data_IF_756658706750
#
_entry.id   IF_756658706750
#
_cell.length_a   1.000
_cell.length_b   1.000
_cell.length_c   1.000
_cell.angle_alpha   90.00
_cell.angle_beta   90.00
_cell.angle_gamma   90.00
#
_symmetry.space_group_name_H-M   'P 1'
#
loop_
_entity.id
_entity.type
_entity.pdbx_description
1 polymer ?
#
# COMPACT_ATOMS: atom_id res chain seq x y z
N UNK A 1 5.60 -6.80 -30.51
CA UNK A 1 6.47 -6.34 -29.60
C UNK A 1 5.43 -6.01 -28.76
N UNK A 2 5.54 -6.31 -27.68
CA UNK A 2 4.05 -5.78 -26.35
C UNK A 2 4.82 -4.32 -25.85
N UNK A 3 3.71 -3.67 -25.83
CA UNK A 3 3.90 -1.84 -25.45
C UNK A 3 2.91 -1.84 -24.11
N UNK A 4 3.78 -1.04 -23.53
CA UNK A 4 2.80 -0.21 -21.69
C UNK A 4 1.40 -0.13 -22.11
N UNK A 5 0.88 -0.09 -23.33
CA UNK A 5 -0.49 1.16 -23.27
C UNK A 5 -1.17 -0.31 -24.02
N UNK A 6 -1.01 -1.50 -24.12
CA UNK A 6 -1.66 -2.50 -24.67
C UNK A 6 -2.76 -3.17 -23.89
N UNK A 7 -3.82 -3.24 -24.64
CA UNK A 7 -4.83 -3.51 -23.41
C UNK A 7 -5.56 -4.70 -23.91
N UNK A 8 -5.92 -5.73 -23.04
CA UNK A 8 -6.68 -6.91 -23.30
C UNK A 8 -8.17 -6.70 -22.40
N UNK A 9 -9.02 -7.50 -22.98
CA UNK A 9 -10.28 -7.83 -22.19
C UNK A 9 -10.75 -8.90 -22.51
N UNK A 10 -11.44 -9.76 -21.23
CA UNK A 10 -11.81 -11.20 -21.33
C UNK A 10 -13.57 -11.17 -20.65
N UNK A 11 -13.90 -11.52 -21.04
CA UNK A 11 -15.89 -12.02 -20.63
C UNK A 11 -15.30 -13.31 -19.42
N UNK A 12 -15.88 -13.14 -18.46
CA UNK A 12 -16.51 -14.09 -17.03
C UNK A 12 -17.62 -13.74 -16.88
N UNK A 13 -18.57 -15.15 -17.71
CA UNK A 13 -19.87 -14.22 -17.49
C UNK A 13 -20.51 -13.29 -17.87
N UNK A 14 -21.00 -12.01 -16.95
CA UNK A 14 -21.65 -10.85 -17.51
C UNK A 14 -20.52 -9.97 -17.44
N UNK A 15 -18.90 -10.36 -17.14
CA UNK A 15 -18.16 -9.20 -16.53
C UNK A 15 -17.39 -9.18 -17.01
N UNK A 16 -17.09 -8.00 -17.75
CA UNK A 16 -15.83 -7.50 -18.30
C UNK A 16 -14.72 -7.55 -17.49
N UNK A 17 -13.36 -8.21 -17.87
CA UNK A 17 -12.06 -7.62 -17.23
C UNK A 17 -11.61 -7.36 -18.23
N UNK A 18 -10.49 -6.56 -17.32
CA UNK A 18 -9.41 -5.23 -18.55
C UNK A 18 -8.32 -5.84 -18.23
N UNK A 19 -6.86 -5.64 -18.81
CA UNK A 19 -6.19 -6.11 -18.46
C UNK A 19 -4.65 -5.30 -19.57
N UNK A 20 -4.07 -4.69 -18.64
CA UNK A 20 -2.71 -3.80 -19.18
C UNK A 20 -1.43 -4.64 -18.34
N UNK A 21 0.07 -4.90 -19.88
CA UNK A 21 1.32 -5.29 -19.51
C UNK A 21 1.62 -4.27 -18.50
N UNK A 22 2.08 -5.17 -16.57
CA UNK A 22 2.70 -4.18 -16.03
C UNK A 22 3.86 -3.36 -16.37
N UNK A 23 3.85 -2.23 -15.80
CA UNK A 23 5.31 -1.48 -16.19
C UNK A 23 6.65 -1.80 -15.12
N UNK A 24 6.66 -2.54 -14.35
CA UNK A 24 7.56 -3.67 -13.90
C UNK A 24 8.04 -4.91 -14.72
N UNK A 25 7.56 -4.97 -16.00
CA UNK A 25 8.09 -6.25 -16.71
C UNK A 25 9.30 -5.05 -17.69
N UNK A 26 8.89 -3.39 -17.76
CA UNK A 26 9.80 -3.31 -18.74
C UNK A 26 11.28 -2.41 -17.66
N UNK A 27 10.40 -1.82 -16.05
CA UNK A 27 11.39 -1.18 -15.23
C UNK A 27 12.34 -2.05 -14.96
N UNK A 28 12.21 -3.18 -14.52
CA UNK A 28 13.17 -4.13 -13.65
C UNK A 28 13.40 -5.27 -14.77
N UNK A 29 12.99 -5.45 -15.88
CA UNK A 29 13.20 -6.47 -16.44
C UNK A 29 12.68 -8.08 -16.29
N UNK A 30 11.42 -7.62 -15.23
CA UNK A 30 10.85 -9.13 -15.02
C UNK A 30 10.23 -10.15 -15.66
N UNK A 31 9.70 -10.98 -15.50
CA UNK A 31 8.98 -12.03 -15.97
C UNK A 31 7.55 -11.36 -16.45
N UNK A 32 7.12 -11.74 -17.86
CA UNK A 32 5.79 -11.67 -18.17
C UNK A 32 4.49 -10.98 -16.57
N UNK A 33 4.01 -10.22 -16.79
CA UNK A 33 2.75 -9.76 -15.63
C UNK A 33 1.88 -8.87 -16.59
N UNK A 34 0.48 -9.34 -16.10
CA UNK A 34 -0.48 -8.40 -16.86
C UNK A 34 -1.26 -7.81 -14.92
N UNK A 35 -1.07 -6.38 -15.24
CA UNK A 35 -2.18 -5.60 -14.34
C UNK A 35 -4.11 -6.49 -14.63
N UNK A 36 -4.93 -6.88 -13.98
CA UNK A 36 -5.93 -7.41 -14.28
C UNK A 36 -7.09 -6.44 -13.72
N UNK A 37 -8.35 -5.87 -14.38
CA UNK A 37 -9.07 -5.04 -13.11
C UNK A 37 -10.56 -5.43 -13.34
N UNK A 38 -11.32 -4.94 -12.15
CA UNK A 38 -12.76 -5.48 -12.33
C UNK A 38 -13.40 -4.50 -12.67
N UNK A 39 -14.92 -3.64 -13.51
CA UNK A 39 -15.52 -3.13 -13.65
C UNK A 39 -15.62 -2.12 -12.39
N UNK A 40 -16.28 -2.74 -11.59
CA UNK A 40 -16.61 -1.63 -9.94
C UNK A 40 -15.42 -1.78 -9.28
N UNK A 41 -13.91 -1.59 -10.08
CA UNK A 41 -12.53 -1.46 -8.90
C UNK A 41 -12.14 -2.47 -8.65
N UNK A 42 -11.13 -2.56 -8.48
CA UNK A 42 -10.29 -3.58 -7.79
C UNK A 42 -9.35 -4.18 -8.85
N UNK A 43 -7.90 -4.48 -9.07
CA UNK A 43 -6.88 -4.81 -9.40
C UNK A 43 -5.99 -6.15 -9.03
N UNK A 44 -5.95 -6.88 -9.95
CA UNK A 44 -5.00 -8.02 -9.54
C UNK A 44 -3.83 -7.83 -10.10
N UNK A 45 -2.56 -8.57 -9.90
CA UNK A 45 -1.71 -9.02 -10.46
C UNK A 45 -1.29 -10.54 -11.04
N UNK A 46 -1.59 -10.88 -12.36
CA UNK A 46 -1.11 -12.43 -12.88
C UNK A 46 0.22 -12.45 -13.43
N UNK A 47 1.37 -13.50 -13.36
CA UNK A 47 2.52 -13.36 -13.64
C UNK A 47 2.35 -15.06 -14.53
N UNK A 48 3.62 -15.07 -15.48
CA UNK A 48 4.03 -16.28 -16.35
C UNK A 48 5.44 -15.88 -15.61
N UNK A 49 5.91 -16.49 -14.76
CA UNK A 49 7.45 -16.52 -14.44
C UNK A 49 8.24 -17.46 -15.45
N UNK A 50 7.33 -17.96 -16.49
CA UNK A 50 8.53 -18.79 -17.37
C UNK A 50 8.78 -18.01 -18.70
N UNK A 51 7.75 -16.66 -19.41
CA UNK A 51 8.08 -15.76 -19.82
C UNK A 51 8.77 -14.59 -19.85
N UNK A 52 9.77 -13.78 -20.56
CA UNK A 52 10.41 -13.25 -20.44
C UNK A 52 9.94 -11.75 -21.75
N UNK A 53 9.56 -10.77 -20.64
CA UNK A 53 8.78 -9.42 -21.76
C UNK A 53 9.47 -9.49 -22.80
N UNK A 54 10.37 -9.96 -23.43
CA UNK A 54 11.35 -9.74 -24.98
C UNK A 54 10.72 -10.62 -25.51
N UNK A 55 10.63 -11.97 -25.05
CA UNK A 55 9.51 -13.12 -25.82
C UNK A 55 8.27 -13.00 -25.90
N UNK A 56 7.23 -12.31 -24.92
CA UNK A 56 6.44 -12.40 -24.50
C UNK A 56 5.32 -11.84 -25.72
N UNK A 57 4.11 -12.64 -25.98
CA UNK A 57 3.00 -12.09 -27.40
C UNK A 57 2.05 -11.55 -27.00
N UNK A 58 1.40 -11.14 -27.33
CA UNK A 58 -0.39 -10.84 -27.25
C UNK A 58 -1.33 -12.16 -26.76
N UNK A 59 -0.99 -13.76 -27.66
CA UNK A 59 -1.45 -14.63 -26.56
C UNK A 59 -1.13 -15.09 -25.48
N UNK A 60 0.05 -14.60 -25.10
CA UNK A 60 0.48 -15.15 -23.78
C UNK A 60 -0.44 -14.00 -22.69
N UNK A 61 -0.73 -12.91 -23.02
CA UNK A 61 -1.31 -12.07 -22.05
C UNK A 61 -2.50 -12.33 -22.37
N UNK A 62 -3.48 -12.70 -23.03
CA UNK A 62 -4.90 -13.24 -23.42
C UNK A 62 -4.77 -14.64 -22.29
N UNK A 63 -3.84 -15.84 -22.62
CA UNK A 63 -3.75 -17.12 -21.64
C UNK A 63 -3.19 -16.50 -20.57
N UNK A 64 -2.99 -15.44 -19.96
CA UNK A 64 -3.00 -15.14 -18.33
C UNK A 64 -4.11 -14.82 -17.97
N UNK A 65 -4.94 -13.15 -18.59
CA UNK A 65 -5.84 -13.29 -18.58
C UNK A 65 -6.58 -14.50 -18.68
N UNK A 66 -7.09 -15.07 -19.01
CA UNK A 66 -7.84 -16.44 -18.70
C UNK A 66 -7.75 -17.57 -18.18
N UNK A 67 -7.06 -17.07 -17.49
CA UNK A 67 -6.55 -17.80 -16.25
C UNK A 67 -7.62 -16.96 -14.63
N UNK A 68 -7.37 -15.74 -15.03
CA UNK A 68 -8.48 -15.39 -13.81
C UNK A 68 -9.66 -15.82 -14.04
N UNK A 69 -10.28 -16.16 -12.88
CA UNK A 69 -11.73 -16.49 -12.22
C UNK A 69 -12.38 -15.17 -11.51
N UNK A 70 -13.75 -15.41 -11.25
CA UNK A 70 -14.02 -14.24 -10.90
C UNK A 70 -15.62 -15.13 -9.57
N UNK A 71 -15.73 -14.68 -8.77
CA UNK A 71 -16.53 -15.04 -7.81
C UNK A 71 -17.72 -13.53 -7.56
N UNK A 72 -18.88 -14.41 -6.74
CA UNK A 72 -19.58 -13.49 -6.06
C UNK A 72 -18.89 -13.30 -4.71
N UNK A 73 -18.83 -11.57 -4.76
CA UNK A 73 -18.33 -11.27 -3.31
C UNK A 73 -19.09 -12.32 -1.71
N UNK A 74 -18.59 -12.09 -0.96
CA UNK A 74 -19.03 -12.82 0.23
C UNK A 74 -19.65 -12.11 0.89
N UNK A 75 -19.89 -10.97 0.77
CA UNK A 75 -20.26 -9.81 1.90
C UNK A 75 -21.46 -9.18 0.90
N UNK A 76 -21.18 -8.77 -0.75
CA UNK A 76 -22.45 -7.97 -1.31
C UNK A 76 -22.71 -8.72 -2.70
N UNK A 77 -22.33 -9.52 -2.93
CA UNK A 77 -22.75 -10.66 -3.77
C UNK A 77 -21.91 -9.86 -5.11
N UNK A 78 -21.62 -8.60 -5.24
CA UNK A 78 -21.07 -8.21 -6.58
C UNK A 78 -19.79 -8.84 -6.86
N UNK A 79 -19.21 -8.55 -8.13
CA UNK A 79 -18.14 -9.55 -9.11
C UNK A 79 -16.77 -9.01 -8.02
N UNK A 80 -16.02 -10.29 -7.47
CA UNK A 80 -14.79 -10.06 -6.69
C UNK A 80 -13.84 -11.28 -7.24
N UNK A 81 -12.68 -10.79 -7.69
CA UNK A 81 -11.49 -12.12 -7.43
C UNK A 81 -11.32 -13.15 -6.61
N UNK A 82 -11.23 -14.05 -7.31
CA UNK A 82 -11.24 -15.50 -7.01
C UNK A 82 -10.04 -15.67 -6.24
N UNK A 83 -9.82 -15.86 -4.82
CA UNK A 83 -8.64 -16.13 -4.53
C UNK A 83 -7.69 -17.65 -4.76
N UNK A 84 -8.57 -18.65 -5.41
CA UNK A 84 -8.00 -19.83 -6.09
C UNK A 84 -6.85 -19.69 -7.46
N UNK A 85 -7.93 -18.41 -8.32
CA UNK A 85 -6.92 -18.77 -9.77
C UNK A 85 -6.28 -17.00 -9.54
N UNK A 86 -6.33 -16.21 -8.88
CA UNK A 86 -5.34 -14.92 -8.40
C UNK A 86 -4.90 -15.01 -7.24
N UNK A 87 -3.87 -14.19 -7.04
CA UNK A 87 -2.55 -13.54 -5.91
C UNK A 87 -3.36 -12.24 -5.16
N UNK A 88 -4.74 -12.56 -4.90
CA UNK A 88 -5.25 -11.31 -3.84
C UNK A 88 -5.46 -11.97 -1.85
N UNK A 89 -5.09 -10.28 -1.76
CA UNK A 89 -5.47 -10.15 -0.27
C UNK A 89 -7.01 -9.81 -0.10
N UNK A 90 -7.66 -10.16 -0.92
CA UNK A 90 -9.46 -9.82 -0.52
C UNK A 90 -9.76 -10.72 0.11
N UNK A 91 -9.37 -11.91 -0.13
CA UNK A 91 -10.24 -12.76 0.61
C UNK A 91 -12.06 -13.14 0.03
N UNK A 92 -12.01 -13.26 -1.44
CA UNK A 92 -12.92 -13.42 -1.99
C UNK A 92 -14.35 -11.70 -1.46
N UNK A 93 -13.65 -10.84 -1.02
CA UNK A 93 -13.97 -9.58 -1.31
C UNK A 93 -14.18 -8.92 -2.26
N UNK A 94 -15.11 -8.07 -3.10
CA UNK A 94 -15.05 -6.71 -4.03
C UNK A 94 -14.46 -5.85 -3.58
N UNK A 95 -13.38 -4.93 -4.05
CA UNK A 95 -12.98 -3.82 -3.58
C UNK A 95 -13.66 -2.69 -3.03
N UNK A 96 -15.01 -2.04 -2.55
CA UNK A 96 -16.02 -1.69 -1.98
C UNK A 96 -15.73 -2.30 -0.86
N UNK A 97 -16.31 -3.98 -0.56
CA UNK A 97 -16.77 -3.98 0.81
C UNK A 97 -14.76 -4.70 1.60
N UNK A 98 -13.72 -4.83 0.97
CA UNK A 98 -12.94 -4.69 1.37
C UNK A 98 -11.72 -3.41 1.73
N UNK A 99 -12.32 -2.49 1.48
CA UNK A 99 -11.58 -1.30 1.20
C UNK A 99 -12.40 -0.38 2.71
N UNK A 100 -14.10 -0.94 2.53
CA UNK A 100 -14.70 -0.65 4.05
C UNK A 100 -13.97 -1.27 4.99
N UNK A 101 -14.00 -2.17 5.00
CA UNK A 101 -13.43 -3.25 6.57
C UNK A 101 -11.63 -2.42 6.60
N UNK A 102 -11.13 -2.24 5.91
CA UNK A 102 -9.84 -1.42 6.01
C UNK A 102 -9.82 -0.30 6.69
N UNK A 103 -10.75 0.38 5.95
CA UNK A 103 -10.81 1.68 6.84
C UNK A 103 -11.61 1.73 7.93
N UNK A 104 -12.43 0.71 8.56
CA UNK A 104 -13.16 0.35 10.00
C UNK A 104 -11.85 0.40 10.70
N UNK A 105 -10.83 -0.75 10.41
CA UNK A 105 -10.27 -1.12 11.35
C UNK A 105 -8.93 -0.20 11.10
N UNK A 106 -8.35 0.79 10.00
CA UNK A 106 -7.82 2.20 10.34
C UNK A 106 -8.10 3.29 11.16
N UNK A 107 -9.59 3.35 11.30
CA UNK A 107 -10.18 4.79 12.07
C UNK A 107 -10.60 4.24 13.50
N UNK A 108 -10.18 3.00 13.50
CA UNK A 108 -10.01 2.37 15.03
C UNK A 108 -8.67 2.34 15.78
N UNK A 109 -7.81 1.65 14.89
CA UNK A 109 -6.42 2.18 15.20
C UNK A 109 -5.82 3.71 15.35
N UNK A 110 -6.38 4.42 14.55
CA UNK A 110 -6.19 5.95 15.00
C UNK A 110 -6.43 6.74 15.88
N UNK A 111 -7.66 6.23 16.47
CA UNK A 111 -8.27 6.87 17.27
C UNK A 111 -7.53 5.98 18.39
N UNK A 112 -7.10 4.77 18.53
CA UNK A 112 -6.51 4.43 19.64
C UNK A 112 -4.85 5.22 19.71
N UNK A 113 -4.60 5.46 18.66
CA UNK A 113 -2.91 6.12 18.53
C UNK A 113 -3.08 7.54 19.04
N UNK A 114 -4.36 8.63 18.59
CA UNK A 114 -4.73 10.17 19.19
C UNK A 114 -4.65 9.34 20.52
N UNK A 115 -5.74 8.96 21.17
CA UNK A 115 -5.65 8.77 22.49
C UNK A 115 -4.44 8.43 23.29
N UNK A 116 -3.69 7.23 22.85
CA UNK A 116 -2.62 7.09 23.51
C UNK A 116 -1.60 8.66 23.43
N UNK A 117 -1.32 9.18 22.20
CA UNK A 117 -0.85 10.08 21.72
C UNK A 117 -1.27 11.69 23.00
N UNK A 118 -2.70 11.77 23.09
CA UNK A 118 -2.79 12.84 23.59
C UNK A 118 -2.61 12.62 25.60
N UNK A 119 -2.75 10.95 26.19
CA UNK A 119 -2.22 10.93 27.28
C UNK A 119 -0.42 11.02 27.34
N UNK A 120 0.33 10.57 26.00
CA UNK A 120 1.33 10.59 26.82
C UNK A 120 1.72 12.27 26.70
N UNK A 121 0.98 13.41 25.66
CA UNK A 121 1.38 14.70 25.99
C UNK A 121 1.08 15.26 27.25
N UNK A 122 -0.25 14.92 27.44
CA UNK A 122 -0.61 15.26 28.94
C UNK A 122 0.20 14.90 30.06
N UNK A 123 1.42 13.70 29.90
CA UNK A 123 2.21 13.07 30.51
C UNK A 123 3.43 13.76 30.73
N UNK A 124 3.99 14.05 29.60
CA UNK A 124 4.82 14.90 29.36
C UNK A 124 5.16 16.23 29.98
N UNK A 125 3.89 16.58 29.46
CA UNK A 125 3.37 17.99 30.42
C UNK A 125 3.70 18.31 31.45
N UNK A 126 3.01 17.65 32.16
CA UNK A 126 3.33 17.59 33.51
C UNK A 126 4.70 17.62 34.28
N UNK A 127 5.77 16.58 33.27
CA UNK A 127 6.88 16.84 33.60
C UNK A 127 7.76 18.04 33.06
N UNK A 128 6.94 18.61 32.37
CA UNK A 128 7.53 20.42 32.27
C UNK A 128 8.33 20.38 30.63
N UNK A 129 7.61 19.42 29.87
CA UNK A 129 8.08 19.14 28.14
C UNK A 129 6.79 20.50 28.09
N UNK A 130 7.71 21.03 26.74
CA UNK A 130 6.68 22.19 26.13
C UNK A 130 6.05 21.49 24.34
N UNK A 131 6.79 20.74 24.29
CA UNK A 131 6.81 20.16 22.63
C UNK A 131 6.71 19.05 22.65
N UNK A 132 6.03 18.54 21.01
CA UNK A 132 6.28 17.04 20.79
C UNK A 132 6.93 17.36 19.31
N UNK A 133 8.00 16.27 19.39
CA UNK A 133 8.47 16.32 18.36
C UNK A 133 8.46 15.20 17.68
N UNK A 134 7.81 15.10 16.38
CA UNK A 134 7.76 13.65 15.52
C UNK A 134 8.28 13.75 14.29
N UNK A 135 9.02 12.88 13.55
CA UNK A 135 9.56 12.39 12.75
C UNK A 135 9.75 10.71 12.11
N UNK A 136 9.90 10.91 11.10
CA UNK A 136 10.48 9.13 10.31
C UNK A 136 11.47 9.17 9.84
N UNK A 137 11.45 7.79 10.29
CA UNK A 137 13.01 7.35 10.18
C UNK A 137 13.34 6.14 8.93
N UNK A 138 14.10 6.50 8.49
CA UNK A 138 14.77 5.75 7.21
C UNK A 138 16.08 5.00 7.22
N UNK A 139 15.85 3.48 7.95
CA UNK A 139 17.40 3.19 8.39
C UNK A 139 17.94 2.79 6.92
N UNK A 140 18.64 2.35 7.03
CA UNK A 140 19.52 1.75 5.73
C UNK A 140 19.35 0.19 5.43
N UNK A 141 18.71 -0.56 6.68
CA UNK A 141 18.04 -1.93 6.33
C UNK A 141 16.65 -1.78 7.34
N UNK A 142 15.64 -2.24 6.64
CA UNK A 142 14.51 -2.62 7.41
C UNK A 142 13.32 -1.40 6.86
N UNK A 143 12.07 -1.48 7.69
CA UNK A 143 11.19 -0.75 7.47
C UNK A 143 11.16 0.42 7.59
N UNK A 144 10.39 1.50 7.41
CA UNK A 144 10.61 3.23 7.96
C UNK A 144 9.60 2.94 9.36
N UNK A 145 10.51 3.93 10.35
CA UNK A 145 9.49 3.86 11.62
C UNK A 145 9.45 5.12 11.72
N UNK A 146 8.34 5.67 12.97
CA UNK A 146 7.93 6.61 13.31
C UNK A 146 8.82 7.20 14.56
N UNK A 147 9.84 7.71 14.92
CA UNK A 147 9.84 8.16 16.36
C UNK A 147 9.14 10.19 17.12
N UNK A 148 8.75 9.84 18.16
CA UNK A 148 8.14 10.94 19.27
C UNK A 148 9.03 10.93 20.44
N UNK A 149 9.07 12.13 20.52
CA UNK A 149 10.01 12.92 21.58
C UNK A 149 9.62 14.41 22.06
N UNK A 150 9.50 13.95 23.34
CA UNK A 150 9.22 15.36 24.46
C UNK A 150 10.20 15.65 24.82
N UNK A 151 10.48 17.44 24.21
CA UNK A 151 11.33 18.44 24.96
C UNK A 151 10.66 19.83 25.54
N UNK A 152 11.42 20.48 26.34
CA UNK A 152 11.45 21.18 27.13
C UNK A 152 12.11 22.63 26.31
N UNK A 153 11.37 23.70 25.73
CA UNK A 153 11.36 25.02 24.99
C UNK A 153 12.89 24.87 24.03
N UNK A 154 12.58 23.68 23.31
CA UNK A 154 13.98 23.10 22.35
C UNK A 154 13.90 24.52 21.46
N UNK A 155 15.42 24.29 20.84
CA UNK A 155 15.54 25.20 19.61
C UNK A 155 15.74 23.89 18.68
N UNK A 156 15.56 25.06 17.34
CA UNK A 156 15.58 24.02 16.11
C UNK A 156 17.12 22.89 15.84
N UNK A 157 18.24 23.68 16.65
CA UNK A 157 19.58 22.84 16.25
C UNK A 157 19.63 21.94 17.67
N UNK A 158 18.82 22.16 18.80
CA UNK A 158 18.85 20.85 19.64
C UNK A 158 18.20 19.99 19.38
N UNK A 159 16.65 20.51 18.46
CA UNK A 159 16.04 18.62 17.79
C UNK A 159 16.84 18.47 16.88
N UNK A 160 17.35 19.20 15.48
CA UNK A 160 18.41 18.46 14.93
C UNK A 160 19.26 17.98 15.35
N UNK A 161 19.94 18.37 16.83
CA UNK A 161 21.25 17.41 17.00
C UNK A 161 20.43 16.18 17.60
N UNK A 162 19.75 15.85 18.47
CA UNK A 162 18.79 14.53 19.05
C UNK A 162 18.29 14.29 17.69
N UNK A 163 17.99 14.57 16.83
CA UNK A 163 17.72 13.57 15.65
C UNK A 163 18.95 13.05 14.56
N UNK A 164 20.03 13.79 15.14
CA UNK A 164 21.33 12.97 14.09
C UNK A 164 22.00 11.64 15.38
N UNK A 165 21.53 11.95 16.27
CA UNK A 165 21.69 11.04 16.84
C UNK A 165 20.78 9.62 16.34
N UNK A 166 20.38 9.46 16.22
CA UNK A 166 18.77 8.32 15.53
C UNK A 166 19.12 8.83 13.60
N UNK A 167 20.00 7.28 13.66
CA UNK A 167 20.39 7.27 12.34
C UNK A 167 19.13 6.90 11.29
N UNK A 168 19.48 7.43 9.94
CA UNK A 168 18.38 7.74 9.58
C UNK A 168 16.87 8.61 9.54
N UNK A 169 17.07 9.20 10.42
CA UNK A 169 16.13 10.33 10.60
C UNK A 169 15.77 11.06 10.18
N UNK A 170 14.70 11.78 9.49
CA UNK A 170 14.45 13.22 9.26
C UNK A 170 14.84 14.13 9.76
N UNK A 171 15.73 15.35 9.26
CA UNK A 171 16.50 16.22 10.37
C UNK A 171 15.67 17.45 9.91
N UNK A 172 14.80 17.24 8.58
CA UNK A 172 14.25 18.40 7.73
C UNK A 172 12.56 18.04 8.03
N UNK A 173 12.04 17.32 7.88
CA UNK A 173 10.76 17.54 7.88
C UNK A 173 10.13 16.73 8.73
N UNK A 174 10.60 17.22 10.34
CA UNK A 174 9.56 16.55 11.52
C UNK A 174 8.58 17.70 11.77
N UNK A 175 7.81 16.96 12.58
CA UNK A 175 6.86 17.59 12.90
C UNK A 175 6.67 18.28 14.53
N UNK A 176 6.55 19.74 15.02
CA UNK A 176 6.65 20.21 15.92
C UNK A 176 5.46 20.25 16.73
N UNK A 177 4.69 20.58 17.66
CA UNK A 177 3.93 20.25 18.44
C UNK A 177 3.78 21.49 19.46
N UNK A 178 2.96 22.46 20.14
CA UNK A 178 3.31 22.59 21.61
C UNK A 178 2.26 21.93 22.14
N UNK A 179 2.65 22.01 23.62
CA UNK A 179 1.66 20.79 24.24
C UNK A 179 0.78 21.74 25.16
#
# INVERSE_FOLDING_TARGET
>A
MLTQSQKFTAMRGDVELTAEVSPCCFMYGSPLQITVRLPNGGDTIVQNKEIAIKDATENDCESLLETVQIMPCKTCQKPAFDPSSCRTNRDGECESCFMKKLNEEFDDLEKKYQAKLKKDDEKYKAKGCTHRITTWVHPTRGDDYQIIMWMTNPTAEEIVAQLKKKRGADTTGYQLVAL
#
